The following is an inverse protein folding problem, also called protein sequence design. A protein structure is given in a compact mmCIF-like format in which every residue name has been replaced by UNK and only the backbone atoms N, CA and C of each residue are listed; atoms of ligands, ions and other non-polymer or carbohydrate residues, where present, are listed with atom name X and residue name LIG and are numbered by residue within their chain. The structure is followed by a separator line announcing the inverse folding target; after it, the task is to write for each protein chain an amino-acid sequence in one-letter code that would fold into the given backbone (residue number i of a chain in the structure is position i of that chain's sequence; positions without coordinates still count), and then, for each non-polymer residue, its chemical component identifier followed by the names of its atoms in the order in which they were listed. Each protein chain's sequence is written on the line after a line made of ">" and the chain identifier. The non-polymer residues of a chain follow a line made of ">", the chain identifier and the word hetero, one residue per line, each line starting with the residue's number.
data_IF_541197554203
#
_entry.id   IF_541197554203
#
_cell.length_a   1.000
_cell.length_b   1.000
_cell.length_c   1.000
_cell.angle_alpha   90.00
_cell.angle_beta   90.00
_cell.angle_gamma   90.00
#
_symmetry.space_group_name_H-M   'P 1'
#
loop_
_entity.id
_entity.type
_entity.pdbx_description
1 polymer ?
#
# COMPACT_ATOMS: atom_id res chain seq x y z
N UNK A 1 -13.74 -1.04 -2.22
CA UNK A 1 -12.70 0.14 -1.07
C UNK A 1 -12.97 1.34 -1.44
N UNK A 2 -14.05 1.37 0.23
CA UNK A 2 -14.83 2.59 0.54
C UNK A 2 -13.24 3.20 1.27
N UNK A 3 -12.57 4.34 -0.04
CA UNK A 3 -12.02 5.55 0.40
C UNK A 3 -10.93 5.24 1.91
N UNK A 4 -10.45 5.10 1.47
CA UNK A 4 -8.87 5.08 2.53
C UNK A 4 -8.68 6.91 2.50
N UNK A 5 -9.17 7.74 1.22
CA UNK A 5 -9.53 9.07 1.38
C UNK A 5 -10.71 9.71 2.47
N UNK A 6 -11.86 8.98 2.28
CA UNK A 6 -12.83 9.82 3.05
C UNK A 6 -12.76 9.12 4.65
N UNK A 7 -12.04 8.08 5.02
CA UNK A 7 -11.43 7.86 6.34
C UNK A 7 -10.61 9.04 6.55
N UNK A 8 -9.74 9.12 5.78
CA UNK A 8 -8.20 10.39 6.43
C UNK A 8 -9.07 11.48 6.28
N UNK A 9 -9.76 11.74 5.72
CA UNK A 9 -10.75 13.57 6.09
C UNK A 9 -11.55 13.37 7.06
N UNK A 10 -11.55 12.10 8.16
CA UNK A 10 -13.15 12.25 8.99
C UNK A 10 -11.54 12.49 9.97
N UNK A 11 -10.24 12.17 10.07
CA UNK A 11 -9.46 12.30 10.92
C UNK A 11 -8.45 13.65 10.75
N UNK A 12 -8.57 14.44 10.52
CA UNK A 12 -7.82 15.67 10.99
C UNK A 12 -7.09 16.56 10.19
N UNK A 13 -6.71 17.07 10.84
CA UNK A 13 -5.65 18.40 9.91
C UNK A 13 -4.33 17.63 9.07
N UNK A 14 -4.07 18.12 7.90
CA UNK A 14 -2.81 17.79 7.60
C UNK A 14 -1.48 18.06 8.63
N UNK A 15 -1.84 18.91 9.49
CA UNK A 15 -0.67 19.15 10.39
C UNK A 15 -0.78 18.19 11.18
N UNK A 16 -1.67 17.36 11.11
CA UNK A 16 -1.50 16.33 12.84
C UNK A 16 -0.85 15.09 12.01
N UNK A 17 -0.69 14.85 10.78
CA UNK A 17 0.11 14.12 9.57
C UNK A 17 1.57 14.05 9.73
N UNK A 18 1.88 15.13 10.28
CA UNK A 18 3.47 15.92 9.94
C UNK A 18 3.74 14.99 11.36
N UNK A 19 3.11 15.14 12.26
CA UNK A 19 3.41 14.20 13.81
C UNK A 19 3.75 13.09 14.21
N UNK A 20 2.94 12.45 12.63
CA UNK A 20 3.20 11.14 12.79
C UNK A 20 4.77 10.40 12.80
N UNK A 21 5.21 9.23 13.10
CA UNK A 21 6.47 8.94 13.03
C UNK A 21 6.78 8.08 11.79
N UNK A 22 5.29 7.90 11.57
CA UNK A 22 5.43 7.39 10.44
C UNK A 22 5.84 8.14 8.96
N UNK A 23 5.16 9.22 8.95
CA UNK A 23 4.82 9.71 8.27
C UNK A 23 6.35 10.72 8.16
N UNK A 24 7.86 10.87 9.30
CA UNK A 24 8.57 11.46 8.96
C UNK A 24 9.68 10.82 8.63
N UNK A 25 9.40 9.44 8.46
CA UNK A 25 10.44 8.26 7.81
C UNK A 25 9.85 8.59 6.71
N UNK A 26 9.22 8.77 5.77
CA UNK A 26 8.85 9.02 4.12
C UNK A 26 9.84 10.12 3.46
N UNK A 27 10.39 11.07 4.22
CA UNK A 27 11.32 11.83 3.79
C UNK A 27 10.42 13.15 3.54
N UNK A 28 11.22 13.65 2.38
CA UNK A 28 10.72 14.54 2.11
C UNK A 28 9.00 15.28 1.82
N UNK A 29 9.08 16.32 2.29
CA UNK A 29 7.52 17.31 2.34
C UNK A 29 7.10 17.99 1.02
N UNK A 30 7.55 17.46 -0.45
CA UNK A 30 6.93 18.24 -1.39
C UNK A 30 5.50 17.36 -1.10
N UNK A 31 4.40 18.67 -1.89
CA UNK A 31 3.12 18.06 -2.43
C UNK A 31 2.87 16.86 -2.69
N UNK A 32 3.58 16.69 -3.57
CA UNK A 32 3.44 14.75 -4.65
C UNK A 32 3.93 14.12 -2.75
N UNK A 33 4.49 14.37 -1.88
CA UNK A 33 4.83 13.42 -0.82
C UNK A 33 3.14 13.52 0.26
N UNK A 34 2.93 14.62 0.11
CA UNK A 34 1.89 14.76 0.91
C UNK A 34 0.66 14.27 0.35
N UNK A 35 0.56 14.01 -0.77
CA UNK A 35 -0.25 12.81 -0.93
C UNK A 35 -0.07 11.65 -0.56
N UNK A 36 1.01 10.61 -0.61
CA UNK A 36 1.58 9.71 -0.27
C UNK A 36 1.36 9.79 1.49
N UNK A 37 1.35 10.56 2.32
CA UNK A 37 1.38 10.52 3.69
C UNK A 37 -0.61 10.70 3.55
N UNK A 38 -1.05 10.83 2.57
CA UNK A 38 -2.39 11.03 3.11
C UNK A 38 -3.38 9.63 2.86
N UNK A 39 -2.00 8.34 1.20
CA UNK A 39 -2.64 7.40 1.54
C UNK A 39 -1.80 6.22 2.15
N UNK A 40 -1.23 6.92 3.46
CA UNK A 40 -1.14 5.95 4.40
C UNK A 40 -1.86 5.97 5.49
N UNK A 41 -2.64 5.13 6.13
CA UNK A 41 -3.27 5.34 7.42
C UNK A 41 -2.25 6.19 8.70
N UNK A 42 -2.96 7.38 8.95
CA UNK A 42 -2.24 8.12 10.03
C UNK A 42 -2.61 7.28 11.47
N UNK A 43 -1.74 7.57 12.05
CA UNK A 43 -1.94 7.09 13.86
C UNK A 43 -2.33 5.55 13.81
N UNK A 44 -1.71 4.46 12.74
CA UNK A 44 -1.93 2.93 13.13
C UNK A 44 -0.38 2.97 13.76
N UNK A 45 -0.67 1.98 14.78
CA UNK A 45 0.08 1.23 15.81
C UNK A 45 1.37 0.90 14.95
N UNK A 46 2.40 0.76 15.43
CA UNK A 46 3.59 0.16 14.76
C UNK A 46 3.86 -1.04 14.55
N UNK A 47 2.90 -2.10 15.26
CA UNK A 47 2.65 -3.57 15.04
C UNK A 47 1.81 -3.81 13.78
N UNK A 48 1.26 -2.94 12.99
CA UNK A 48 0.24 -3.19 12.12
C UNK A 48 1.32 -2.96 10.20
N UNK A 49 3.01 -2.88 10.93
CA UNK A 49 3.55 -2.46 9.57
C UNK A 49 4.48 -3.72 9.79
N UNK A 50 3.74 -4.39 8.82
CA UNK A 50 5.03 -5.75 8.51
C UNK A 50 6.36 -6.10 8.08
N UNK A 51 6.55 -4.96 7.19
CA UNK A 51 7.99 -4.50 6.60
C UNK A 51 8.18 -3.41 6.35
N UNK A 52 9.35 -2.51 6.11
CA UNK A 52 9.84 -1.51 5.87
C UNK A 52 10.90 -1.46 5.72
N UNK A 53 11.36 -1.06 4.41
CA UNK A 53 13.06 -0.33 3.66
C UNK A 53 13.40 0.71 3.20
N UNK A 54 14.39 1.43 2.56
CA UNK A 54 14.31 2.55 1.97
C UNK A 54 13.62 2.81 0.99
N UNK A 55 13.10 1.69 0.68
CA UNK A 55 12.64 1.87 -0.48
C UNK A 55 10.89 1.77 -0.65
N UNK A 56 10.30 0.80 0.26
CA UNK A 56 8.96 0.21 0.20
C UNK A 56 8.25 0.38 1.64
N UNK A 57 7.12 0.05 2.08
CA UNK A 57 6.40 -0.41 3.52
C UNK A 57 5.30 -1.28 2.99
N UNK A 58 5.11 -2.33 3.64
CA UNK A 58 3.99 -3.08 3.70
C UNK A 58 3.12 -3.16 5.31
N UNK A 59 2.01 -3.01 4.55
CA UNK A 59 1.01 -2.85 6.43
C UNK A 59 -0.27 -3.67 5.92
N UNK A 60 -0.89 -4.13 7.04
CA UNK A 60 -2.30 -4.90 7.02
C UNK A 60 -3.09 -3.43 6.35
N UNK A 61 -4.14 -4.09 5.02
CA UNK A 61 -5.39 -3.11 4.88
C UNK A 61 -6.19 -3.11 5.96
N UNK A 62 -6.87 -1.75 5.71
CA UNK A 62 -7.72 -1.30 7.32
C UNK A 62 -9.61 -2.48 6.67
N UNK A 63 -9.93 -2.31 5.78
CA UNK A 63 -11.10 -3.08 5.01
C UNK A 63 -10.80 -4.29 4.19
N UNK A 64 -9.88 -5.05 5.22
CA UNK A 64 -9.48 -6.35 4.45
C UNK A 64 -10.76 -7.09 3.53
N UNK A 65 -10.31 -8.07 2.27
CA UNK A 65 -11.07 -8.51 1.23
C UNK A 65 -10.65 -10.11 1.62
N UNK A 66 -9.80 -10.80 2.41
CA UNK A 66 -9.52 -12.10 2.63
C UNK A 66 -9.06 -12.24 4.23
N UNK A 67 -8.79 -13.34 4.76
CA UNK A 67 -8.35 -13.45 6.29
C UNK A 67 -6.55 -12.95 6.36
N UNK A 68 -6.09 -12.81 5.12
CA UNK A 68 -4.96 -12.05 4.97
C UNK A 68 -4.98 -10.91 3.56
N UNK A 69 -4.75 -9.47 4.10
CA UNK A 69 -4.77 -9.04 2.88
C UNK A 69 -4.51 -7.74 3.82
N UNK A 70 -2.73 -7.45 2.73
CA UNK A 70 -1.92 -6.66 2.55
C UNK A 70 -1.53 -5.66 2.14
N UNK A 71 -1.17 -4.60 1.88
CA UNK A 71 -0.06 -3.66 0.72
C UNK A 71 0.84 -3.29 0.97
N UNK A 72 1.62 -3.31 -0.18
CA UNK A 72 2.92 -3.11 -0.46
C UNK A 72 3.08 -1.95 -1.25
N UNK A 73 3.90 -1.04 -0.79
CA UNK A 73 3.95 0.78 -1.43
C UNK A 73 4.87 1.26 -1.45
N UNK A 74 5.32 1.44 -2.57
CA UNK A 74 6.56 2.41 -2.96
C UNK A 74 6.37 3.62 -1.89
N UNK A 75 7.93 3.89 -0.99
CA UNK A 75 8.53 5.53 -0.61
C UNK A 75 7.95 6.63 -1.69
N UNK A 76 8.64 6.47 -3.17
CA UNK A 76 8.65 7.20 -4.15
C UNK A 76 7.32 7.34 -4.70
N UNK A 77 6.92 8.14 -5.02
CA UNK A 77 5.35 8.58 -5.47
C UNK A 77 5.28 8.59 -6.89
N UNK A 78 4.15 7.23 -6.74
CA UNK A 78 3.69 6.75 -8.24
C UNK A 78 2.73 6.95 -8.44
N UNK A 79 1.69 7.63 -9.34
CA UNK A 79 0.40 7.56 -8.73
C UNK A 79 -0.11 6.19 -9.41
N UNK A 80 0.35 5.84 -10.67
CA UNK A 80 -0.37 4.83 -10.75
C UNK A 80 0.67 3.80 -11.75
N UNK A 81 0.43 2.95 -12.00
CA UNK A 81 1.39 1.94 -13.32
C UNK A 81 1.99 2.58 -14.34
N UNK A 82 1.12 2.60 -15.33
CA UNK A 82 1.16 3.71 -16.23
C UNK A 82 1.85 5.63 -16.50
N UNK A 83 1.62 5.61 -15.18
CA UNK A 83 2.67 6.90 -14.74
C UNK A 83 3.90 6.63 -14.13
N UNK A 84 4.19 5.13 -14.14
CA UNK A 84 5.83 4.78 -13.44
C UNK A 84 6.62 4.93 -14.97
N UNK A 85 7.91 5.38 -14.75
CA UNK A 85 9.06 5.44 -15.54
C UNK A 85 9.51 4.31 -15.77
N UNK A 86 10.35 4.06 -16.84
CA UNK A 86 11.68 2.74 -16.75
C UNK A 86 12.37 2.60 -16.16
N UNK A 87 12.70 3.45 -15.20
CA UNK A 87 13.67 3.83 -14.77
C UNK A 87 13.29 2.75 -13.20
N UNK A 88 12.00 2.88 -12.77
CA UNK A 88 11.12 2.13 -12.15
C UNK A 88 10.61 1.19 -12.04
N UNK A 89 11.66 0.36 -12.87
CA UNK A 89 11.36 -1.36 -13.34
C UNK A 89 11.68 -1.83 -12.12
N UNK A 90 13.24 -1.27 -11.30
CA UNK A 90 13.60 -2.48 -10.38
C UNK A 90 13.10 -2.00 -9.16
N UNK A 91 12.02 -0.96 -8.62
CA UNK A 91 11.22 -0.48 -7.98
C UNK A 91 9.85 -1.06 -7.84
N UNK A 92 9.49 -1.41 -8.60
CA UNK A 92 8.12 -2.26 -8.64
C UNK A 92 8.31 -3.74 -8.89
N UNK A 93 9.37 -4.17 -9.29
CA UNK A 93 9.85 -5.71 -9.08
C UNK A 93 10.46 -5.87 -7.66
N UNK A 94 10.71 -4.44 -6.71
CA UNK A 94 11.28 -4.68 -5.56
C UNK A 94 9.82 -4.64 -4.70
N UNK A 95 8.71 -4.30 -4.50
CA UNK A 95 7.18 -4.22 -4.28
C UNK A 95 7.24 -6.04 -4.00
N UNK A 96 6.85 -6.71 -5.72
CA UNK A 96 6.35 -7.85 -6.02
C UNK A 96 7.59 -8.72 -4.81
N UNK A 97 8.95 -9.08 -4.90
CA UNK A 97 9.64 -9.66 -4.03
C UNK A 97 9.67 -9.47 -2.49
N UNK A 98 9.27 -8.14 -2.49
CA UNK A 98 8.50 -7.87 -0.71
C UNK A 98 7.32 -8.62 -0.16
N UNK A 99 6.17 -8.29 -0.93
CA UNK A 99 4.89 -9.09 -1.27
C UNK A 99 5.19 -10.75 -1.34
N UNK A 100 5.93 -11.05 -1.78
CA UNK A 100 6.21 -12.77 -1.69
C UNK A 100 7.37 -13.15 -0.42
N UNK A 101 7.60 -12.09 0.00
CA UNK A 101 8.57 -12.19 1.84
C UNK A 101 7.50 -12.13 2.71
N UNK A 102 6.85 -10.87 2.83
CA UNK A 102 5.72 -11.04 4.13
C UNK A 102 4.67 -11.94 3.44
N UNK A 103 4.06 -12.31 2.08
CA UNK A 103 3.32 -13.78 2.35
C UNK A 103 4.07 -14.84 2.78
N UNK A 104 5.08 -15.40 2.84
CA UNK A 104 5.78 -16.25 3.73
C UNK A 104 5.84 -16.29 5.11
N UNK A 105 6.21 -14.88 5.61
CA UNK A 105 6.02 -14.53 6.87
C UNK A 105 4.73 -14.39 7.63
N UNK A 106 3.63 -14.41 7.16
CA UNK A 106 2.44 -14.51 7.41
C UNK A 106 1.62 -16.22 7.14
N UNK A 107 2.60 -16.80 7.17
CA UNK A 107 2.20 -18.10 6.60
C UNK A 107 1.55 -18.47 5.18
N UNK A 108 1.50 -17.77 4.06
CA UNK A 108 0.42 -17.91 2.83
C UNK A 108 1.02 -19.05 2.02
N UNK A 109 1.48 -20.15 2.97
CA UNK A 109 1.86 -21.37 2.06
C UNK A 109 1.22 -21.91 0.79
N UNK A 110 -0.29 -22.26 1.44
CA UNK A 110 -1.20 -22.07 -0.02
C UNK A 110 -1.82 -21.86 -1.54
N UNK A 111 -0.89 -20.16 -1.19
CA UNK A 111 -0.46 -19.80 -2.45
C UNK A 111 -1.94 -17.89 -1.98
N UNK A 112 -1.57 -17.14 -2.70
CA UNK A 112 -1.93 -15.60 -2.53
C UNK A 112 -2.14 -15.25 -4.05
N UNK A 113 -3.03 -14.20 -3.67
CA UNK A 113 -3.27 -13.43 -5.06
C UNK A 113 -2.60 -12.28 -5.11
N UNK A 114 -1.52 -11.63 -6.31
CA UNK A 114 -1.21 -10.25 -5.98
C UNK A 114 -2.12 -9.60 -7.14
N UNK A 115 -2.58 -8.04 -7.00
CA UNK A 115 -3.51 -7.38 -7.68
C UNK A 115 -3.19 -6.55 -7.63
N UNK A 116 -2.59 -5.13 -8.68
CA UNK A 116 -2.58 -4.18 -9.25
C UNK A 116 -3.53 -3.07 -9.55
N UNK A 117 -4.46 -2.49 -8.70
CA UNK A 117 -5.61 -2.01 -9.64
C UNK A 117 -5.03 -0.28 -10.53
N UNK A 118 -5.47 -0.47 -11.93
CA UNK A 118 -4.99 0.76 -12.88
C UNK A 118 -6.66 1.23 -13.47
N UNK A 119 -6.60 2.92 -12.92
CA UNK A 119 -7.61 3.52 -13.46
C UNK A 119 -8.80 3.03 -13.49
N UNK A 120 -9.90 3.91 -13.31
CA UNK A 120 -11.19 3.84 -12.78
C UNK A 120 -11.68 2.09 -12.96
N UNK A 121 -11.88 1.99 -14.30
CA UNK A 121 -12.15 0.32 -14.47
C UNK A 121 -11.59 -0.40 -13.99
N UNK A 122 -10.51 -0.48 -13.14
CA UNK A 122 -9.54 -1.16 -12.73
C UNK A 122 -9.73 -0.85 -11.33
N UNK A 123 -10.91 -0.28 -10.59
CA UNK A 123 -11.21 -0.07 -8.99
C UNK A 123 -10.10 0.74 -8.56
N UNK A 124 -9.69 1.43 -9.11
CA UNK A 124 -8.62 2.53 -8.69
C UNK A 124 -9.02 3.66 -7.33
N UNK A 125 -9.07 3.90 -6.34
CA UNK A 125 -9.44 4.98 -5.66
C UNK A 125 -8.34 5.42 -5.33
N UNK A 126 -7.46 5.24 -5.38
CA UNK A 126 -6.37 6.34 -4.41
C UNK A 126 -4.99 5.65 -5.11
N UNK A 127 -4.53 7.70 -5.45
CA UNK A 127 -3.50 7.65 -6.83
C UNK A 127 -2.11 7.36 -5.93
N UNK A 128 -1.85 6.79 -5.43
CA UNK A 128 -0.74 6.60 -4.77
C UNK A 128 -0.47 4.49 -5.25
N UNK A 129 0.51 4.39 -6.05
CA UNK A 129 0.44 2.44 -6.30
C UNK A 129 0.52 2.11 -5.37
N UNK A 130 0.06 0.77 -5.44
CA UNK A 130 -0.06 -0.03 -4.20
C UNK A 130 -0.48 -1.77 -4.47
N UNK A 131 0.56 -2.68 -4.44
CA UNK A 131 0.13 -4.15 -3.92
C UNK A 131 -0.31 -4.59 -3.63
N UNK A 132 -2.09 -5.01 -3.83
CA UNK A 132 -2.37 -5.57 -2.89
C UNK A 132 -2.00 -7.14 -3.09
N UNK A 133 -1.95 -7.48 -1.63
CA UNK A 133 -1.73 -9.25 -1.53
C UNK A 133 -2.57 -9.77 -0.50
N UNK A 134 -3.42 -10.69 -1.31
CA UNK A 134 -4.48 -11.31 -0.54
C UNK A 134 -4.48 -12.86 -0.48
N UNK A 135 -4.74 -13.54 0.89
CA UNK A 135 -4.78 -14.96 1.17
C UNK A 135 -5.51 -15.22 2.42
N UNK A 136 -4.66 -16.55 2.80
CA UNK A 136 -5.50 -17.06 3.88
C UNK A 136 -6.89 -18.11 3.89
N UNK A 137 -7.44 -18.24 2.33
CA UNK A 137 -8.37 -18.76 2.07
C UNK A 137 -8.38 -18.98 0.37
N UNK A 138 -8.80 -20.40 -0.23
CA UNK A 138 -9.07 -20.42 -1.35
C UNK A 138 -9.70 -19.10 -1.72
N UNK A 139 -8.99 -18.57 -3.07
CA UNK A 139 -9.18 -17.39 -4.05
C UNK A 139 -9.66 -17.41 -5.04
N UNK A 140 -10.49 -16.86 -5.69
CA UNK A 140 -11.79 -17.05 -6.98
C UNK A 140 -10.55 -17.01 -8.30
N UNK A 141 -11.47 -17.78 -9.23
CA UNK A 141 -10.61 -17.33 -10.56
C UNK A 141 -11.87 -17.28 -11.58
N UNK A 142 -12.24 -15.47 -12.16
CA UNK A 142 -10.94 -14.67 -12.41
C UNK A 142 -11.37 -13.69 -10.87
N UNK A 143 -10.66 -13.29 -10.70
CA UNK A 143 -10.28 -12.31 -9.44
C UNK A 143 -11.69 -11.51 -9.46
N UNK A 144 -11.49 -11.01 -8.26
CA UNK A 144 -13.16 -10.10 -7.93
C UNK A 144 -14.00 -10.88 -7.04
#
# INVERSE_FOLDING_TARGET
>A
MLDYFNLLKLKGNANDLLKDPVAARLGDLSLGNLICHLCLPPMRPAREIIYEDDQCLAFHDIFPQAPTHFLVIPKKHISQISASEDDDESLLGHLMIVGKKCAADLGLKKGYQMVVNEGSYGGKSVYHIHLHVLGGRQMNWPPG
#
